data_IF_953179961532
#
_entry.id   IF_953179961532
#
_cell.length_a   1.000
_cell.length_b   1.000
_cell.length_c   1.000
_cell.angle_alpha   90.00
_cell.angle_beta   90.00
_cell.angle_gamma   90.00
#
_symmetry.space_group_name_H-M   'P 1'
#
loop_
_entity.id
_entity.type
_entity.pdbx_description
1 polymer ?
#
# COMPACT_ATOMS: atom_id res chain seq x y z
N UNK A 1 15.25 -6.43 -5.38
CA UNK A 1 14.65 -5.69 -3.85
C UNK A 1 15.10 -4.23 -4.77
N UNK A 2 14.31 -3.35 -5.89
CA UNK A 2 14.35 -1.71 -5.74
C UNK A 2 12.62 -1.30 -6.19
N UNK A 3 12.92 -0.13 -5.78
CA UNK A 3 11.55 0.86 -5.64
C UNK A 3 10.74 0.28 -4.08
N UNK A 4 9.80 1.21 -4.49
CA UNK A 4 8.74 0.93 -3.21
C UNK A 4 7.71 -0.43 -2.92
N UNK A 5 8.04 -1.09 -2.19
CA UNK A 5 8.44 -0.64 -0.25
C UNK A 5 9.48 -1.08 0.00
N UNK A 6 10.51 -1.79 -1.25
CA UNK A 6 11.46 -2.13 -0.38
C UNK A 6 12.87 -0.83 0.39
N UNK A 7 12.37 -0.13 -0.47
CA UNK A 7 12.89 1.42 0.19
C UNK A 7 12.32 2.30 -0.21
N UNK A 8 12.75 3.45 0.31
CA UNK A 8 11.83 4.85 0.07
C UNK A 8 11.92 5.52 -0.96
N UNK A 9 11.63 5.06 -2.00
CA UNK A 9 11.66 6.04 -2.96
C UNK A 9 10.49 6.16 -3.66
N UNK A 10 10.47 7.09 -4.77
CA UNK A 10 9.33 7.13 -5.89
C UNK A 10 8.90 6.50 -6.95
N UNK A 11 9.80 5.70 -7.22
CA UNK A 11 9.53 4.19 -8.48
C UNK A 11 9.16 3.33 -7.58
N UNK A 12 8.31 2.83 -7.82
CA UNK A 12 7.33 1.45 -7.16
C UNK A 12 8.22 0.22 -7.84
N UNK A 13 8.22 -1.06 -6.57
CA UNK A 13 8.70 -2.06 -7.41
C UNK A 13 7.77 -2.81 -8.32
N UNK A 14 8.02 -3.50 -9.18
CA UNK A 14 7.43 -4.38 -10.12
C UNK A 14 6.74 -5.42 -9.46
N UNK A 15 5.72 -5.09 -9.02
CA UNK A 15 4.48 -6.52 -7.91
C UNK A 15 4.71 -7.61 -9.13
N UNK A 16 4.30 -7.74 -10.28
CA UNK A 16 4.26 -8.69 -11.00
C UNK A 16 5.76 -9.70 -11.09
N UNK A 17 6.98 -9.04 -10.89
CA UNK A 17 8.34 -9.50 -10.88
C UNK A 17 8.22 -10.02 -9.77
N UNK A 18 7.61 -9.56 -8.12
CA UNK A 18 7.66 -10.48 -6.86
C UNK A 18 6.86 -11.24 -7.40
N UNK A 19 5.75 -11.11 -8.12
CA UNK A 19 4.94 -12.19 -7.65
C UNK A 19 5.84 -13.56 -8.49
N UNK A 20 6.48 -13.69 -9.55
CA UNK A 20 7.00 -14.61 -9.98
C UNK A 20 7.89 -14.98 -9.08
N UNK A 21 8.57 -14.24 -8.06
CA UNK A 21 9.68 -14.68 -7.85
C UNK A 21 9.32 -15.89 -6.43
N UNK A 22 7.73 -15.14 -5.95
CA UNK A 22 7.79 -15.29 -4.15
C UNK A 22 6.83 -16.50 -4.73
N UNK A 23 5.98 -17.20 -5.91
CA UNK A 23 5.07 -17.69 -5.97
C UNK A 23 5.35 -19.21 -5.26
N UNK A 24 4.45 -19.72 -4.35
CA UNK A 24 4.85 -20.83 -3.54
C UNK A 24 4.87 -22.10 -4.32
N UNK A 25 4.58 -22.28 -5.27
CA UNK A 25 4.32 -23.74 -5.98
C UNK A 25 5.60 -23.62 -7.48
N UNK A 26 6.03 -22.76 -8.15
CA UNK A 26 6.78 -22.93 -8.85
C UNK A 26 7.73 -21.13 -9.03
N UNK A 27 7.44 -20.68 -7.89
CA UNK A 27 8.34 -19.08 -8.26
C UNK A 27 9.92 -19.36 -8.03
N UNK A 28 10.49 -18.35 -8.61
CA UNK A 28 12.26 -18.94 -8.74
C UNK A 28 13.02 -19.06 -7.31
N UNK A 29 12.31 -18.68 -5.90
CA UNK A 29 13.20 -19.05 -5.12
C UNK A 29 12.53 -20.14 -4.71
N UNK A 30 11.07 -20.58 -5.21
CA UNK A 30 10.70 -21.87 -4.39
C UNK A 30 11.46 -23.49 -5.21
N UNK A 31 11.99 -23.06 -6.22
CA UNK A 31 12.58 -24.04 -7.61
C UNK A 31 14.14 -23.56 -6.78
N UNK A 32 14.57 -22.61 -6.87
CA UNK A 32 15.68 -23.03 -6.38
C UNK A 32 16.17 -23.16 -4.64
N UNK A 33 14.91 -23.33 -3.70
CA UNK A 33 15.07 -23.94 -3.05
C UNK A 33 15.21 -25.27 -2.82
N UNK A 34 13.81 -26.04 -3.55
CA UNK A 34 13.94 -27.48 -3.48
C UNK A 34 14.53 -27.84 -4.83
N UNK A 35 15.47 -27.32 -5.18
CA UNK A 35 16.18 -28.51 -5.98
C UNK A 35 18.06 -28.11 -5.26
N UNK A 36 18.18 -27.24 -5.01
CA UNK A 36 19.57 -26.62 -4.12
C UNK A 36 19.61 -26.90 -2.85
N UNK A 37 18.58 -26.52 -2.08
CA UNK A 37 18.95 -25.82 -0.48
C UNK A 37 18.19 -27.02 0.22
N UNK A 38 17.23 -27.74 -0.19
CA UNK A 38 16.19 -28.19 0.72
C UNK A 38 16.73 -29.56 1.38
N UNK A 39 18.50 -30.27 0.87
CA UNK A 39 18.90 -31.06 1.20
C UNK A 39 19.42 -30.70 3.09
N UNK A 40 20.34 -29.43 2.40
CA UNK A 40 20.98 -28.88 3.64
C UNK A 40 20.07 -27.80 4.83
N UNK A 41 18.58 -27.78 4.93
CA UNK A 41 17.79 -26.74 5.68
C UNK A 41 16.79 -27.61 6.37
N UNK A 42 16.52 -27.64 7.66
CA UNK A 42 15.44 -28.07 8.26
C UNK A 42 14.48 -26.89 8.44
N UNK A 43 13.40 -26.71 8.82
CA UNK A 43 12.37 -26.52 9.63
C UNK A 43 12.71 -26.06 11.48
N UNK A 44 12.52 -25.60 11.99
CA UNK A 44 12.06 -25.26 13.08
C UNK A 44 12.34 -24.13 13.84
N UNK A 45 10.78 -24.57 14.17
CA UNK A 45 9.96 -23.02 14.95
C UNK A 45 9.73 -22.00 14.02
N UNK A 46 9.32 -22.82 12.42
CA UNK A 46 8.65 -21.64 11.01
C UNK A 46 10.07 -21.46 10.71
N UNK A 47 11.33 -21.29 10.86
CA UNK A 47 12.20 -20.68 10.40
C UNK A 47 13.40 -21.62 9.99
N UNK A 48 13.89 -21.27 8.62
CA UNK A 48 14.92 -22.40 8.17
C UNK A 48 16.49 -22.29 9.08
N UNK A 49 16.86 -23.17 9.40
CA UNK A 49 18.28 -23.72 10.30
C UNK A 49 18.69 -24.51 9.14
N UNK A 50 20.28 -24.29 9.07
CA UNK A 50 21.14 -25.18 8.58
C UNK A 50 20.98 -26.51 9.51
N UNK A 51 21.15 -27.40 9.01
CA UNK A 51 21.43 -29.04 9.83
C UNK A 51 22.42 -29.07 10.21
N UNK A 52 22.85 -29.45 11.18
CA UNK A 52 24.18 -30.20 12.07
C UNK A 52 24.78 -30.68 11.41
N UNK A 53 24.01 -31.52 10.32
CA UNK A 53 24.67 -32.59 9.29
C UNK A 53 25.42 -31.93 7.98
N UNK A 54 25.08 -30.93 7.99
CA UNK A 54 25.35 -30.18 6.68
C UNK A 54 26.79 -30.25 6.33
N UNK A 55 27.52 -30.87 5.48
CA UNK A 55 28.98 -30.39 5.11
C UNK A 55 28.74 -28.99 4.32
N UNK A 56 28.49 -27.68 4.16
CA UNK A 56 28.12 -27.33 3.27
C UNK A 56 27.38 -25.89 4.87
N UNK A 57 28.64 -24.55 4.45
CA UNK A 57 28.29 -23.52 5.58
C UNK A 57 27.71 -22.20 4.81
N UNK A 58 26.48 -21.92 5.42
CA UNK A 58 25.96 -21.01 4.51
C UNK A 58 26.18 -19.67 5.28
N UNK A 59 26.20 -18.47 5.05
CA UNK A 59 26.12 -16.85 5.70
C UNK A 59 25.27 -16.62 6.44
N UNK A 60 25.48 -16.21 7.91
CA UNK A 60 23.97 -15.99 8.11
C UNK A 60 22.98 -14.57 7.70
N UNK A 61 23.99 -13.99 6.96
CA UNK A 61 23.07 -13.01 6.24
C UNK A 61 21.77 -13.73 5.29
N UNK A 62 22.87 -14.91 4.48
CA UNK A 62 21.78 -15.53 3.27
C UNK A 62 20.60 -16.80 4.62
N UNK A 63 21.44 -17.21 5.00
CA UNK A 63 20.07 -17.96 6.35
C UNK A 63 18.85 -16.45 6.78
N UNK A 64 19.67 -16.00 7.30
CA UNK A 64 18.30 -14.39 7.42
C UNK A 64 17.38 -14.25 5.93
N UNK A 65 17.86 -13.82 5.00
CA UNK A 65 17.33 -13.72 3.45
C UNK A 65 16.70 -14.44 3.31
N UNK A 66 16.67 -15.57 3.37
CA UNK A 66 15.72 -17.05 3.13
C UNK A 66 14.67 -16.93 4.03
N UNK A 67 14.91 -16.74 5.55
CA UNK A 67 13.88 -16.57 6.27
C UNK A 67 12.79 -15.53 5.87
N UNK A 68 13.31 -14.28 5.79
CA UNK A 68 12.77 -13.05 5.58
C UNK A 68 11.72 -12.93 4.34
N UNK A 69 11.87 -13.45 3.04
CA UNK A 69 11.97 -13.92 1.73
C UNK A 69 10.57 -14.96 1.99
N UNK A 70 10.69 -16.12 2.87
CA UNK A 70 9.18 -17.10 2.81
C UNK A 70 8.34 -16.28 4.09
N UNK A 71 8.77 -15.50 4.71
CA UNK A 71 7.71 -14.50 5.58
C UNK A 71 7.18 -13.69 4.87
N UNK A 72 7.54 -12.95 3.88
CA UNK A 72 7.48 -12.11 2.97
C UNK A 72 6.38 -13.15 2.40
N UNK A 73 6.82 -13.74 1.52
CA UNK A 73 5.77 -15.10 0.61
C UNK A 73 4.36 -14.99 1.50
N UNK A 74 4.86 -15.73 2.79
CA UNK A 74 3.63 -16.07 3.91
C UNK A 74 2.23 -15.06 3.68
N UNK A 75 2.94 -13.84 4.04
CA UNK A 75 2.00 -12.78 3.85
C UNK A 75 1.45 -12.24 2.80
N UNK A 76 1.84 -12.19 1.81
CA UNK A 76 1.44 -12.08 0.68
C UNK A 76 0.14 -13.17 -0.10
N UNK A 77 0.97 -14.46 -0.31
CA UNK A 77 0.55 -15.85 -0.31
C UNK A 77 -0.46 -16.47 0.00
N UNK A 78 -0.28 -16.25 1.63
CA UNK A 78 -0.98 -16.78 2.71
C UNK A 78 -0.88 -18.66 2.29
N UNK A 79 -2.41 -18.93 2.05
CA UNK A 79 -2.35 -20.41 1.69
C UNK A 79 -2.55 -20.85 -0.28
N UNK A 80 -2.58 -20.17 -0.45
CA UNK A 80 -2.52 -19.78 -1.87
C UNK A 80 -1.92 -19.28 -2.91
N UNK A 81 -1.50 -19.97 -4.15
CA UNK A 81 -0.76 -20.07 -5.13
C UNK A 81 -0.98 -18.60 -5.69
N UNK A 82 -2.07 -17.40 -5.85
CA UNK A 82 -2.27 -16.54 -6.22
C UNK A 82 -2.36 -15.48 -4.94
N UNK A 83 -1.26 -14.53 -4.81
CA UNK A 83 -1.02 -13.68 -3.84
C UNK A 83 -2.28 -12.98 -3.27
N UNK A 84 -2.89 -13.00 -2.38
CA UNK A 84 -4.21 -11.83 -1.70
C UNK A 84 -4.00 -11.73 0.06
N UNK A 85 -3.77 -10.94 -0.12
CA UNK A 85 -3.53 -10.12 1.09
C UNK A 85 -5.00 -9.58 1.83
N UNK A 86 -5.93 -10.17 2.68
CA UNK A 86 -7.16 -9.46 2.74
C UNK A 86 -6.90 -8.31 4.32
N UNK A 87 -7.63 -7.43 3.99
CA UNK A 87 -7.87 -6.86 5.82
C UNK A 87 -8.84 -6.22 5.85
N UNK A 88 -9.65 -5.34 6.37
CA UNK A 88 -10.76 -4.42 6.92
C UNK A 88 -10.31 -2.96 6.77
N UNK A 89 -10.62 -1.86 6.71
CA UNK A 89 -10.32 -0.63 6.45
C UNK A 89 -11.63 -0.41 7.10
N UNK A 90 -12.00 0.58 7.85
CA UNK A 90 -12.58 1.46 8.38
C UNK A 90 -12.41 3.30 8.18
N UNK A 91 -13.42 4.21 8.06
CA UNK A 91 -13.00 5.03 8.35
C UNK A 91 -13.95 6.14 9.22
N UNK A 92 -13.59 6.68 9.83
CA UNK A 92 -13.91 7.17 11.35
C UNK A 92 -14.82 8.62 10.69
N UNK A 93 -16.08 8.86 11.63
CA UNK A 93 -16.88 9.83 10.80
C UNK A 93 -16.52 10.89 11.61
N UNK A 94 -16.20 11.97 10.21
CA UNK A 94 -15.39 13.95 10.20
C UNK A 94 -17.10 14.46 11.10
N UNK A 95 -17.27 15.16 11.91
CA UNK A 95 -17.67 16.37 12.10
C UNK A 95 -17.84 17.20 10.76
N UNK A 96 -18.79 17.50 10.86
CA UNK A 96 -19.38 18.80 9.97
C UNK A 96 -18.95 18.79 8.31
N UNK A 97 -18.94 17.15 8.02
CA UNK A 97 -17.96 16.62 6.90
C UNK A 97 -18.47 15.04 6.26
N UNK A 98 -18.45 15.33 5.06
CA UNK A 98 -18.96 14.23 4.25
C UNK A 98 -16.92 13.92 3.53
N UNK A 99 -16.33 12.92 4.10
CA UNK A 99 -15.24 12.01 3.73
C UNK A 99 -15.43 10.90 2.44
N UNK A 100 -14.82 11.14 1.51
CA UNK A 100 -14.75 9.73 1.09
C UNK A 100 -13.36 9.21 0.48
N UNK A 101 -13.42 8.02 0.04
CA UNK A 101 -12.06 7.38 0.51
C UNK A 101 -12.36 6.06 -0.86
N UNK A 102 -11.78 6.31 -1.66
CA UNK A 102 -11.60 5.22 -2.93
C UNK A 102 -10.54 4.51 -2.66
N UNK A 103 -10.57 3.19 -2.24
CA UNK A 103 -9.40 2.23 -2.54
C UNK A 103 -9.33 1.32 -3.88
N UNK A 104 -8.65 1.23 -4.35
CA UNK A 104 -9.01 0.73 -5.59
C UNK A 104 -10.32 0.04 -6.18
N UNK A 105 -10.83 1.23 -6.80
CA UNK A 105 -12.01 1.45 -7.32
C UNK A 105 -13.27 1.50 -6.61
N UNK A 106 -13.67 0.98 -4.79
CA UNK A 106 -13.80 0.58 -3.79
C UNK A 106 -14.50 1.86 -3.26
N UNK A 107 -15.38 2.55 -3.07
CA UNK A 107 -15.73 4.11 -2.30
C UNK A 107 -16.11 3.30 -1.36
N UNK A 108 -15.64 4.06 0.10
CA UNK A 108 -15.97 4.23 1.41
C UNK A 108 -16.15 5.60 1.94
N UNK A 109 -17.57 5.63 2.84
CA UNK A 109 -17.62 7.02 3.01
C UNK A 109 -17.30 7.62 4.70
N UNK A 110 -17.60 8.55 4.87
CA UNK A 110 -17.21 8.86 6.61
C UNK A 110 -18.67 8.42 7.52
N UNK A 111 -20.22 8.68 6.53
CA UNK A 111 -21.18 8.30 6.93
C UNK A 111 -21.69 6.74 6.78
N UNK A 112 -20.47 5.91 6.45
CA UNK A 112 -20.94 4.26 5.81
C UNK A 112 -20.33 3.83 6.74
N UNK A 113 -20.36 2.46 6.56
CA UNK A 113 -20.52 1.01 7.58
C UNK A 113 -19.50 0.87 8.50
N UNK A 114 -19.53 0.45 9.65
CA UNK A 114 -18.67 0.26 10.65
C UNK A 114 -17.35 -0.36 10.24
N UNK A 115 -16.85 -0.87 9.23
CA UNK A 115 -16.01 -1.70 8.31
C UNK A 115 -16.00 -2.47 7.18
N UNK A 116 -14.89 -2.40 6.21
CA UNK A 116 -15.01 -2.68 4.88
C UNK A 116 -13.88 -3.85 5.05
N UNK A 117 -14.33 -5.10 4.02
CA UNK A 117 -13.26 -5.85 3.84
C UNK A 117 -12.56 -6.13 2.33
N UNK A 118 -11.53 -5.93 2.21
CA UNK A 118 -10.92 -5.47 1.20
C UNK A 118 -9.75 -6.48 1.19
N UNK A 119 -8.97 -6.61 -0.67
CA UNK A 119 -7.69 -7.42 -0.49
C UNK A 119 -6.72 -6.39 -1.82
N UNK A 120 -5.36 -6.90 -1.31
CA UNK A 120 -4.00 -6.06 -2.04
C UNK A 120 -3.54 -7.78 -2.13
N UNK A 121 -3.13 -8.40 -3.45
CA UNK A 121 -3.67 -6.80 -5.01
C UNK A 121 -5.17 -6.63 -5.46
N UNK A 122 -5.35 -5.69 -6.02
CA UNK A 122 -6.73 -5.59 -6.38
C UNK A 122 -6.54 -6.19 -7.30
N UNK A 123 -7.98 -6.91 -7.75
CA UNK A 123 -8.47 -7.77 -9.01
C UNK A 123 -8.49 -7.28 -10.31
N UNK A 124 -8.10 -8.02 -11.40
CA UNK A 124 -7.75 -7.99 -12.53
C UNK A 124 -8.66 -6.76 -13.04
N UNK A 125 -8.41 -5.39 -13.59
CA UNK A 125 -9.44 -4.13 -14.21
C UNK A 125 -10.23 -3.64 -13.13
N UNK A 126 -9.54 -3.34 -11.81
CA UNK A 126 -9.38 -2.65 -10.71
C UNK A 126 -9.07 -1.50 -11.51
N UNK A 127 -9.43 0.04 -10.81
CA UNK A 127 -8.55 1.42 -10.82
C UNK A 127 -6.97 0.78 -9.43
N UNK A 128 -5.89 0.95 -9.34
CA UNK A 128 -5.10 1.00 -8.61
C UNK A 128 -4.93 2.10 -7.50
N UNK A 129 -4.74 1.83 -6.63
CA UNK A 129 -4.78 3.00 -5.54
C UNK A 129 -5.71 3.49 -4.57
N UNK A 130 -5.36 4.84 -3.83
CA UNK A 130 -5.93 4.94 -3.07
C UNK A 130 -6.05 6.95 -3.33
N UNK A 131 -7.53 7.07 -3.40
CA UNK A 131 -7.75 8.58 -3.28
C UNK A 131 -8.92 9.00 -2.23
N UNK A 132 -8.55 10.36 -1.49
CA UNK A 132 -9.27 10.68 -0.24
C UNK A 132 -9.64 12.21 -1.33
N UNK A 133 -10.94 12.20 -0.37
CA UNK A 133 -11.21 13.37 -1.17
C UNK A 133 -12.63 14.22 -0.04
N UNK A 134 -13.03 15.49 0.22
CA UNK A 134 -13.85 16.21 0.64
C UNK A 134 -15.07 16.32 -0.12
N UNK A 135 -15.82 15.11 0.03
CA UNK A 135 -17.42 15.52 -0.55
C UNK A 135 -18.47 16.40 -0.63
N UNK A 136 -18.53 16.58 0.86
CA UNK A 136 -19.29 17.80 1.48
C UNK A 136 -18.63 18.29 2.45
N UNK A 137 -19.12 19.49 2.64
CA UNK A 137 -19.01 20.27 4.34
C UNK A 137 -20.30 21.14 4.79
N UNK A 138 -20.99 20.67 6.13
CA UNK A 138 -22.28 21.40 6.87
C UNK A 138 -21.56 22.60 7.07
N UNK A 139 -21.26 23.69 6.31
CA UNK A 139 -20.87 25.27 5.95
C UNK A 139 -20.62 26.53 5.04
N UNK A 140 -21.50 26.11 4.41
CA UNK A 140 -22.01 27.11 3.67
C UNK A 140 -22.95 27.48 3.30
N UNK A 141 -24.49 27.97 3.46
CA UNK A 141 -25.59 28.13 2.83
C UNK A 141 -24.71 29.37 1.81
N UNK A 142 -25.07 28.72 0.93
CA UNK A 142 -24.85 30.24 -0.47
C UNK A 142 -26.75 30.81 -0.29
N UNK A 143 -26.68 32.23 -0.03
CA UNK A 143 -27.69 32.57 -0.07
C UNK A 143 -27.89 33.29 -1.28
N UNK A 144 -28.39 31.80 -1.84
CA UNK A 144 -28.89 32.47 -3.33
C UNK A 144 -29.90 34.07 -3.62
N UNK A 145 -29.09 34.91 -3.57
CA UNK A 145 -29.63 36.29 -3.88
C UNK A 145 -30.33 36.07 -5.35
N UNK A 146 -31.18 36.47 -5.74
CA UNK A 146 -31.50 36.29 -7.20
C UNK A 146 -31.46 37.51 -7.92
N UNK A 147 -30.39 37.09 -8.83
CA UNK A 147 -30.12 37.82 -10.02
C UNK A 147 -31.02 37.23 -11.62
N UNK A 148 -31.20 38.64 -12.09
CA UNK A 148 -32.05 38.08 -13.21
C UNK A 148 -31.23 37.53 -14.24
N UNK A 149 -31.67 36.82 -15.77
CA UNK A 149 -30.64 36.39 -16.54
C UNK A 149 -30.56 37.78 -17.34
N UNK A 150 -29.33 37.53 -18.58
CA UNK A 150 -29.45 38.34 -19.26
C UNK A 150 -28.58 37.34 -20.22
N UNK A 151 -29.12 37.17 -21.69
CA UNK A 151 -28.78 36.48 -22.46
C UNK A 151 -27.65 37.22 -23.34
N UNK A 152 -26.81 36.79 -24.21
CA UNK A 152 -26.00 37.07 -25.13
C UNK A 152 -25.29 35.65 -25.35
N UNK A 153 -25.27 35.62 -26.84
CA UNK A 153 -24.52 34.54 -27.69
C UNK A 153 -22.81 34.72 -27.49
N UNK A 154 -22.45 33.66 -28.19
CA UNK A 154 -21.19 33.76 -29.13
C UNK A 154 -19.75 33.44 -29.34
N UNK A 155 -19.39 32.35 -29.22
CA UNK A 155 -18.17 31.76 -30.25
C UNK A 155 -17.31 32.02 -29.85
N UNK A 156 -16.03 31.62 -29.41
CA UNK A 156 -14.38 31.74 -30.44
C UNK A 156 -14.22 30.16 -29.78
N UNK A 157 -13.58 29.03 -30.57
CA UNK A 157 -12.40 28.45 -30.48
C UNK A 157 -11.12 28.63 -30.99
N UNK A 158 -9.97 28.48 -30.82
CA UNK A 158 -9.44 27.59 -31.28
C UNK A 158 -8.40 27.08 -30.57
N UNK A 159 -7.90 25.97 -30.23
CA UNK A 159 -6.38 25.44 -30.09
C UNK A 159 -5.75 25.62 -29.15
N UNK A 160 -4.94 24.04 -28.58
CA UNK A 160 -4.32 23.54 -28.28
C UNK A 160 -2.89 24.15 -27.81
N UNK A 161 -2.46 24.05 -26.34
CA UNK A 161 -1.23 23.97 -25.86
C UNK A 161 -1.12 22.83 -25.12
N UNK A 162 -0.25 21.60 -25.61
CA UNK A 162 0.08 20.18 -24.85
C UNK A 162 1.24 20.75 -23.68
N UNK A 163 1.31 21.21 -22.93
CA UNK A 163 2.64 21.72 -21.86
C UNK A 163 2.74 20.67 -20.86
N UNK A 164 3.63 19.45 -21.10
CA UNK A 164 4.29 18.28 -19.85
C UNK A 164 4.66 19.05 -19.10
N UNK A 165 4.41 19.55 -17.53
CA UNK A 165 5.00 19.91 -16.34
C UNK A 165 5.12 18.88 -15.39
N UNK A 166 6.32 17.78 -15.65
CA UNK A 166 6.90 17.13 -14.82
C UNK A 166 7.26 18.03 -13.18
N UNK A 167 6.62 18.54 -12.31
CA UNK A 167 6.79 19.68 -11.10
C UNK A 167 7.11 18.16 -10.46
N UNK A 168 8.52 18.22 -9.94
CA UNK A 168 8.98 17.13 -8.44
C UNK A 168 8.21 17.32 -7.21
N UNK A 169 7.72 16.68 -6.77
CA UNK A 169 7.33 17.15 -5.19
C UNK A 169 8.71 16.00 -4.50
N UNK A 170 9.83 16.49 -4.41
CA UNK A 170 10.37 16.32 -2.88
C UNK A 170 9.53 17.31 -1.98
N UNK A 171 8.75 16.43 -0.68
CA UNK A 171 8.68 16.83 0.57
C UNK A 171 7.90 15.69 1.29
N UNK A 172 9.09 14.99 1.98
CA UNK A 172 9.37 14.55 3.70
C UNK A 172 8.67 15.85 4.24
N UNK A 173 7.83 15.71 5.78
CA UNK A 173 8.11 16.29 6.64
C UNK A 173 6.60 17.37 6.44
N UNK A 174 5.73 16.92 7.61
CA UNK A 174 4.22 17.69 8.19
C UNK A 174 3.47 18.04 6.74
N UNK A 175 3.20 17.61 6.02
CA UNK A 175 1.49 17.76 5.55
C UNK A 175 0.34 18.49 6.41
N UNK A 176 1.06 19.71 6.72
CA UNK A 176 -0.62 20.22 7.74
C UNK A 176 -0.61 21.36 5.77
N UNK A 177 -1.34 20.50 5.23
CA UNK A 177 -2.32 21.44 3.59
C UNK A 177 -3.59 21.79 4.32
N UNK A 178 -3.42 23.22 4.53
CA UNK A 178 -4.86 23.50 4.84
C UNK A 178 -5.57 24.00 3.23
N UNK A 179 -5.51 22.84 2.34
CA UNK A 179 -5.73 22.98 0.74
C UNK A 179 -7.02 21.91 0.91
N UNK A 180 -7.76 22.17 0.78
CA UNK A 180 -9.19 20.93 -0.02
C UNK A 180 -8.42 19.93 -1.09
N UNK A 181 -7.46 20.09 -1.61
CA UNK A 181 -6.96 19.11 -2.54
C UNK A 181 -7.07 17.85 -1.68
N UNK A 182 -7.81 16.77 -2.69
CA UNK A 182 -7.62 15.74 -2.57
C UNK A 182 -6.53 15.08 -2.21
N UNK A 183 -6.24 13.78 -1.35
CA UNK A 183 -4.91 13.27 -1.57
C UNK A 183 -5.32 11.62 -2.58
N UNK A 184 -3.46 11.97 -2.84
CA UNK A 184 -4.23 10.79 -4.44
C UNK A 184 -2.57 10.12 -4.29
N UNK A 185 -2.26 8.53 -4.10
CA UNK A 185 -1.86 7.62 -4.03
C UNK A 185 -2.17 6.61 -5.32
N UNK A 186 -1.89 6.83 -6.60
CA UNK A 186 -2.24 6.00 -7.36
C UNK A 186 -0.91 4.64 -7.50
N UNK A 187 -1.46 3.63 -8.57
CA UNK A 187 -0.73 2.65 -8.67
C UNK A 187 -0.94 1.31 -7.59
N UNK A 188 -0.08 0.50 -8.18
CA UNK A 188 -0.38 -0.85 -7.16
C UNK A 188 -0.04 -0.99 -5.81
N UNK A 189 1.44 0.04 -5.44
CA UNK A 189 2.21 0.34 -3.95
C UNK A 189 0.71 2.09 -3.61
N UNK A 190 -0.17 2.29 -4.19
CA UNK A 190 -0.86 3.31 -3.93
C UNK A 190 -1.47 3.52 -2.52
N UNK A 191 -1.55 2.13 -2.12
CA UNK A 191 -2.50 1.79 -0.53
C UNK A 191 -1.26 1.47 0.44
N UNK A 192 -0.19 1.57 0.41
CA UNK A 192 0.96 1.53 1.09
C UNK A 192 1.70 2.82 1.46
N UNK A 193 1.38 3.83 0.37
CA UNK A 193 2.14 5.14 0.52
C UNK A 193 0.83 5.97 1.57
N UNK A 194 -0.30 5.48 1.03
CA UNK A 194 -1.43 6.01 1.84
C UNK A 194 -1.36 5.59 3.14
N UNK A 195 -1.42 4.58 4.00
CA UNK A 195 -0.85 3.95 4.66
C UNK A 195 0.14 4.77 5.78
N UNK A 196 1.64 4.60 5.17
CA UNK A 196 2.43 5.49 4.86
C UNK A 196 2.21 7.12 5.61
N UNK A 197 1.58 8.10 4.72
CA UNK A 197 1.30 9.30 4.93
C UNK A 197 0.15 9.38 5.99
N UNK A 198 -0.27 8.66 6.59
CA UNK A 198 -1.41 8.20 7.50
C UNK A 198 -0.78 7.86 8.63
N UNK A 199 0.51 7.83 9.03
CA UNK A 199 1.60 8.30 10.03
C UNK A 199 1.04 6.67 10.68
N UNK A 200 1.00 5.56 10.66
CA UNK A 200 0.43 4.12 11.05
C UNK A 200 0.95 4.03 12.52
N UNK A 201 -0.28 3.45 13.17
CA UNK A 201 0.17 3.87 14.59
C UNK A 201 -0.55 2.36 15.07
N UNK A 202 0.48 1.29 14.76
CA UNK A 202 0.25 -0.18 15.44
C UNK A 202 -0.78 0.12 16.88
N UNK A 203 -1.40 -0.97 16.88
CA UNK A 203 -2.61 -1.04 18.30
C UNK A 203 -2.06 -2.57 18.70
N UNK A 204 -2.27 -2.62 19.85
CA UNK A 204 -2.47 -3.51 20.73
C UNK A 204 -3.19 -5.18 19.64
N UNK A 205 -4.06 -4.60 19.18
CA UNK A 205 -4.75 -5.77 18.38
C UNK A 205 -4.24 -5.62 17.30
N UNK A 206 -3.09 -5.33 16.99
CA UNK A 206 -2.88 -5.94 15.47
C UNK A 206 -3.07 -4.55 13.95
N UNK A 207 -4.59 -3.97 14.65
CA UNK A 207 -4.94 -2.82 13.60
C UNK A 207 -3.92 -1.60 13.71
N UNK A 208 -3.94 -0.82 12.58
CA UNK A 208 -3.58 0.23 12.71
C UNK A 208 -4.34 1.67 12.46
N UNK A 209 -4.06 2.52 13.52
CA UNK A 209 -4.46 3.88 13.40
C UNK A 209 -4.32 5.08 11.96
N UNK A 210 -4.96 5.61 11.32
CA UNK A 210 -4.00 6.39 10.19
C UNK A 210 -4.91 7.53 10.69
N UNK A 211 -3.66 8.69 10.71
CA UNK A 211 -4.50 10.05 10.77
C UNK A 211 -4.31 11.34 9.49
N UNK A 212 -4.80 11.88 9.33
CA UNK A 212 -4.58 12.41 7.65
C UNK A 212 -5.03 14.00 7.81
N UNK A 213 -4.74 15.03 7.76
CA UNK A 213 -5.27 16.81 7.66
C UNK A 213 -5.81 16.91 5.68
N UNK A 214 -7.18 16.37 5.85
CA UNK A 214 -7.85 16.98 4.40
C UNK A 214 -8.97 18.24 4.81
N UNK A 215 -8.75 19.57 3.82
CA UNK A 215 -9.53 20.41 4.06
C UNK A 215 -9.69 21.13 5.55
N UNK A 216 -8.70 21.29 6.29
CA UNK A 216 -8.34 21.58 7.36
C UNK A 216 -9.10 21.04 8.70
N UNK A 217 -9.66 19.46 7.86
CA UNK A 217 -10.04 18.62 8.85
C UNK A 217 -9.38 17.35 9.01
N UNK A 218 -9.17 17.13 10.82
CA UNK A 218 -8.82 15.67 10.95
C UNK A 218 -9.40 14.59 10.69
N UNK A 219 -8.80 13.84 9.75
CA UNK A 219 -9.48 12.57 9.53
C UNK A 219 -8.54 11.42 9.98
N UNK A 220 -9.79 10.07 10.92
CA UNK A 220 -8.83 9.07 11.41
C UNK A 220 -9.51 7.94 10.62
N UNK A 221 -8.91 7.19 10.29
CA UNK A 221 -8.65 5.80 9.82
C UNK A 221 -8.39 4.67 10.23
N UNK A 222 -8.66 3.63 10.49
CA UNK A 222 -8.42 2.38 10.65
C UNK A 222 -8.11 0.83 9.81
N UNK A 223 -7.31 0.68 9.64
CA UNK A 223 -6.81 -0.63 8.56
C UNK A 223 -6.38 -1.96 9.96
N UNK A 224 -7.13 -3.04 9.59
CA UNK A 224 -6.87 -4.15 10.30
C UNK A 224 -6.02 -5.32 9.55
N UNK A 225 -4.93 -5.80 9.21
CA UNK A 225 -4.58 -6.97 8.21
C UNK A 225 -4.99 -8.20 8.73
N UNK A 226 -5.12 -9.26 8.37
CA UNK A 226 -5.39 -10.60 8.14
C UNK A 226 -4.60 -11.56 7.27
N UNK A 227 -4.41 -12.59 8.31
CA UNK A 227 -3.43 -14.08 7.95
C UNK A 227 -2.16 -13.20 7.98
N UNK A 228 -1.89 -12.14 8.70
CA UNK A 228 -0.51 -11.74 8.42
C UNK A 228 -0.30 -10.08 8.39
N UNK A 229 0.66 -9.77 8.30
CA UNK A 229 0.77 -7.72 8.86
C UNK A 229 2.00 -7.56 7.50
N UNK A 230 0.70 -7.03 6.02
CA UNK A 230 1.37 -7.13 5.43
C UNK A 230 2.26 -5.42 5.58
N UNK A 231 1.53 -4.54 6.25
CA UNK A 231 1.50 -3.31 6.21
C UNK A 231 2.94 -2.80 7.53
N UNK A 232 3.65 -4.05 7.69
CA UNK A 232 4.73 -3.92 8.73
C UNK A 232 6.03 -4.00 7.48
N UNK A 233 5.92 -2.68 7.10
CA UNK A 233 7.61 -2.37 6.69
C UNK A 233 8.99 -3.17 6.16
N UNK A 234 8.69 -3.14 8.05
CA UNK A 234 10.04 -4.32 7.96
C UNK A 234 9.97 -5.27 7.18
N UNK A 235 8.90 -6.51 7.12
CA UNK A 235 8.80 -7.45 5.98
C UNK A 235 9.45 -7.25 4.60
N UNK A 236 9.02 -6.23 4.47
CA UNK A 236 10.39 -5.72 2.46
C UNK A 236 11.23 -5.33 2.67
N UNK A 237 11.81 -4.74 3.51
CA UNK A 237 13.17 -4.12 4.11
C UNK A 237 14.07 -4.80 4.84
N UNK A 238 13.89 -5.89 5.11
CA UNK A 238 14.89 -6.73 5.45
C UNK A 238 14.92 -7.72 4.66
N UNK A 239 14.61 -7.62 3.53
CA UNK A 239 14.86 -8.76 2.02
C UNK A 239 16.16 -7.59 1.82
N UNK A 240 17.49 -8.00 1.65
CA UNK A 240 18.09 -7.96 1.40
C UNK A 240 19.03 -8.93 0.70
N UNK A 241 19.60 -9.07 -0.72
CA UNK A 241 20.35 -9.93 -0.70
C UNK A 241 21.26 -10.33 -0.40
N UNK A 242 22.25 -11.13 -0.14
CA UNK A 242 23.58 -11.54 0.35
C UNK A 242 24.49 -11.43 -0.82
N UNK A 243 25.46 -10.95 -0.18
CA UNK A 243 26.72 -10.47 -1.41
C UNK A 243 27.26 -12.08 -0.76
N UNK A 244 27.48 -12.84 -0.65
CA UNK A 244 27.76 -13.63 0.14
C UNK A 244 26.62 -15.21 0.30
N UNK A 245 26.91 -16.22 -0.42
CA UNK A 245 26.09 -17.37 0.23
C UNK A 245 26.76 -18.22 1.36
N UNK A 246 27.67 -18.69 1.08
CA UNK A 246 28.61 -19.48 1.88
C UNK A 246 29.48 -18.62 3.12
N UNK A 247 30.03 -19.52 3.90
CA UNK A 247 30.98 -18.92 4.74
C UNK A 247 32.27 -18.92 4.28
#
# INVERSE_FOLDING_TARGET
EKGFPFEDSQTESDLNDLKVFLNPTDGKLSMFYKERLSTYFEESNGQLKVKETSKVQFSDEFIAYLNNAFNLRKSLFGTNPTPKFEYEFRLNPVKDALIEVKIDGQTITSEGTASTKLSFPAGTAAETGVFMSLASTSGTSSTSGTALPTNSSANSSPANVNTTNTSKFLQNSNVSSSSNEPLKFPGNWGLFRFIDAGAPQKQPGGEYLLTYNLGGKKVAAIVKPSGGDLFDKTIFRSLKAPQNLLK
#
